data_IF_416576388048
#
_entry.id   IF_416576388048
#
_cell.length_a   1.000
_cell.length_b   1.000
_cell.length_c   1.000
_cell.angle_alpha   90.00
_cell.angle_beta   90.00
_cell.angle_gamma   90.00
#
_symmetry.space_group_name_H-M   'P 1'
#
loop_
_entity.id
_entity.type
_entity.pdbx_description
1 polymer ?
#
# COMPACT_ATOMS: atom_id res chain seq x y z
N UNK A 1 10.33 -24.07 -10.49
CA UNK A 1 8.64 -24.35 -10.18
C UNK A 1 8.78 -23.63 -8.71
N UNK A 2 8.56 -24.05 -7.95
CA UNK A 2 8.00 -23.68 -6.88
C UNK A 2 8.46 -22.34 -6.09
N UNK A 3 9.92 -21.53 -5.79
CA UNK A 3 10.14 -19.83 -5.91
C UNK A 3 9.73 -18.94 -7.33
N UNK A 4 9.30 -19.87 -8.32
CA UNK A 4 8.46 -19.11 -9.51
C UNK A 4 7.56 -18.25 -8.58
N UNK A 5 6.28 -19.55 -8.56
CA UNK A 5 5.11 -19.54 -7.85
C UNK A 5 5.09 -18.58 -6.76
N UNK A 6 5.92 -19.03 -5.93
CA UNK A 6 6.05 -18.18 -4.24
C UNK A 6 6.22 -16.28 -5.13
N UNK A 7 7.03 -16.25 -5.74
CA UNK A 7 7.30 -15.29 -6.52
C UNK A 7 6.04 -14.49 -7.10
N UNK A 8 5.45 -14.74 -8.27
CA UNK A 8 4.31 -14.64 -8.99
C UNK A 8 2.88 -14.60 -7.61
N UNK A 9 2.81 -15.12 -6.60
CA UNK A 9 1.76 -14.79 -5.51
C UNK A 9 1.85 -13.51 -4.92
N UNK A 10 3.60 -13.57 -4.47
CA UNK A 10 3.99 -12.36 -3.87
C UNK A 10 4.14 -11.08 -4.72
N UNK A 11 4.00 -11.04 -5.80
CA UNK A 11 3.93 -9.88 -6.63
C UNK A 11 2.92 -9.61 -6.69
N UNK A 12 1.43 -10.46 -6.75
CA UNK A 12 0.18 -10.31 -6.72
C UNK A 12 -0.62 -10.00 -5.75
N UNK A 13 0.12 -9.82 -4.54
CA UNK A 13 -0.54 -9.31 -3.42
C UNK A 13 0.01 -7.83 -3.10
N UNK A 14 1.17 -7.72 -3.41
CA UNK A 14 1.67 -6.35 -3.60
C UNK A 14 0.95 -5.74 -4.48
N UNK A 15 0.38 -5.74 -5.86
CA UNK A 15 -0.73 -5.54 -6.80
C UNK A 15 -1.59 -4.70 -5.81
N UNK A 16 -2.67 -5.73 -5.37
CA UNK A 16 -3.57 -5.54 -4.94
C UNK A 16 -3.80 -4.96 -3.53
N UNK A 17 -2.85 -4.86 -2.94
CA UNK A 17 -1.89 -4.24 -1.61
C UNK A 17 -1.88 -2.63 -2.04
N UNK A 18 -1.39 -2.35 -3.42
CA UNK A 18 -0.57 -0.92 -3.55
C UNK A 18 -2.21 -0.39 -4.02
N UNK A 19 -3.33 -1.04 -4.88
CA UNK A 19 -4.16 -0.64 -5.91
C UNK A 19 -4.78 -0.02 -4.49
N UNK A 20 -5.48 -0.83 -3.46
CA UNK A 20 -6.36 -0.67 -2.38
C UNK A 20 -6.02 0.98 -1.72
N UNK A 21 -4.48 0.80 -1.48
CA UNK A 21 -3.78 2.00 -0.94
C UNK A 21 -4.03 3.59 -1.94
N UNK A 22 -4.21 3.15 -3.25
CA UNK A 22 -3.84 4.29 -4.20
C UNK A 22 -5.82 4.49 -4.46
N UNK A 23 -6.23 3.55 -3.60
CA UNK A 23 -7.88 3.96 -4.50
C UNK A 23 -8.37 4.54 -2.96
N UNK A 24 -7.61 4.05 -1.58
CA UNK A 24 -8.22 4.60 -0.49
C UNK A 24 -7.71 6.34 -0.46
N UNK A 25 -6.67 6.65 -0.87
CA UNK A 25 -6.09 8.13 -1.10
C UNK A 25 -6.41 8.72 -1.63
N UNK A 26 -6.92 8.10 -2.88
CA UNK A 26 -7.70 8.77 -3.85
C UNK A 26 -9.26 9.30 -3.36
N UNK A 27 -9.86 8.39 -2.69
CA UNK A 27 -11.24 8.60 -2.12
C UNK A 27 -10.80 9.75 -0.85
N UNK A 28 -10.23 9.80 -0.02
CA UNK A 28 -9.76 10.96 0.62
C UNK A 28 -9.37 12.59 0.13
N UNK A 29 -8.47 12.49 -0.98
CA UNK A 29 -7.73 13.36 -1.51
C UNK A 29 -9.17 13.94 -1.92
N UNK A 30 -10.38 13.29 -2.67
CA UNK A 30 -11.22 13.79 -3.22
C UNK A 30 -12.25 14.36 -2.14
N UNK A 31 -12.56 13.73 -1.21
CA UNK A 31 -13.23 14.47 -0.20
C UNK A 31 -12.57 15.70 0.61
N UNK A 32 -11.41 15.41 1.10
CA UNK A 32 -10.97 16.23 1.55
C UNK A 32 -9.90 17.94 1.61
N UNK A 33 -9.58 17.41 0.03
CA UNK A 33 -8.34 17.95 -0.35
C UNK A 33 -8.64 18.30 -1.96
N UNK A 34 -9.72 18.16 -2.36
CA UNK A 34 -10.00 18.25 -3.78
C UNK A 34 -9.85 19.63 -4.40
N UNK A 35 -10.10 20.88 -3.77
CA UNK A 35 -9.74 22.06 -4.04
C UNK A 35 -8.66 23.00 -5.12
N UNK A 36 -7.26 21.84 -4.80
CA UNK A 36 -6.57 22.48 -5.35
C UNK A 36 -5.06 20.98 -5.84
N UNK A 37 -5.63 19.99 -5.99
CA UNK A 37 -4.91 18.80 -5.94
C UNK A 37 -5.22 18.12 -6.88
N UNK A 38 -5.03 18.84 -8.37
CA UNK A 38 -5.14 17.69 -9.81
C UNK A 38 -3.84 16.81 -9.81
N UNK A 39 -2.91 17.13 -9.32
CA UNK A 39 -1.61 16.69 -9.62
C UNK A 39 -1.41 15.24 -8.32
N UNK A 40 -2.37 15.78 -7.42
CA UNK A 40 -2.51 14.38 -6.57
C UNK A 40 -3.34 13.71 -7.06
N UNK A 41 -4.38 13.89 -7.29
CA UNK A 41 -5.55 13.01 -7.87
C UNK A 41 -5.18 12.45 -9.02
N UNK A 42 -4.50 12.91 -9.76
CA UNK A 42 -3.91 12.13 -10.90
C UNK A 42 -2.59 11.08 -10.49
N UNK A 43 -1.37 11.46 -9.68
CA UNK A 43 -0.94 10.40 -9.19
C UNK A 43 -1.28 9.25 -8.25
N UNK A 44 -2.69 9.79 -7.44
CA UNK A 44 -3.29 8.78 -6.86
C UNK A 44 -4.22 7.63 -7.76
N UNK A 45 -4.27 7.94 -9.02
CA UNK A 45 -5.23 7.82 -10.42
C UNK A 45 -3.92 6.77 -10.66
N UNK A 46 -3.13 6.59 -10.64
CA UNK A 46 -1.98 5.87 -11.53
C UNK A 46 -1.72 4.15 -10.30
N UNK A 47 -1.40 3.57 -11.43
CA UNK A 47 -1.56 2.14 -11.10
C UNK A 47 -0.15 1.78 -10.25
N UNK A 48 0.07 0.91 -9.17
CA UNK A 48 1.47 0.88 -8.30
C UNK A 48 2.14 -0.40 -9.23
N UNK A 49 3.51 0.30 -9.20
CA UNK A 49 4.37 -1.06 -10.20
C UNK A 49 4.80 -2.11 -8.89
N UNK A 50 4.89 -3.42 -9.76
CA UNK A 50 5.82 -4.88 -8.79
C UNK A 50 6.23 -5.17 -9.45
N UNK A 51 7.44 -5.31 -9.32
CA UNK A 51 8.60 -5.98 -9.92
C UNK A 51 9.54 -6.32 -8.82
N UNK A 52 10.00 -7.65 -9.22
CA UNK A 52 11.37 -8.26 -8.32
C UNK A 52 10.84 -8.28 -6.87
N UNK A 53 9.58 -8.52 -6.36
CA UNK A 53 9.26 -9.03 -4.63
C UNK A 53 9.12 -6.95 -4.47
N UNK A 54 9.19 -6.22 -4.87
CA UNK A 54 9.35 -4.40 -4.89
C UNK A 54 7.80 -3.78 -4.99
N UNK A 55 7.08 -3.36 -4.40
CA UNK A 55 6.06 -2.33 -4.77
C UNK A 55 6.79 -0.99 -4.92
N UNK A 56 6.98 -0.12 -6.16
CA UNK A 56 6.85 1.10 -6.23
C UNK A 56 5.53 1.90 -6.65
N UNK A 57 4.88 3.02 -6.04
CA UNK A 57 4.37 4.04 -6.03
C UNK A 57 4.59 5.32 -5.85
N UNK A 58 4.28 6.49 -6.97
CA UNK A 58 4.63 7.76 -7.34
C UNK A 58 3.95 8.44 -5.89
N UNK A 59 4.70 9.05 -5.74
CA UNK A 59 3.43 10.63 -4.55
C UNK A 59 4.32 11.29 -5.30
N UNK A 60 3.53 12.58 -4.99
CA UNK A 60 4.02 14.21 -5.37
C UNK A 60 4.29 14.01 -3.47
N UNK A 61 5.39 14.99 -3.32
CA UNK A 61 6.34 15.20 -2.30
C UNK A 61 5.24 15.13 -1.18
N UNK A 62 4.78 16.54 -1.15
CA UNK A 62 3.64 17.42 -0.47
C UNK A 62 2.60 16.96 -0.25
N UNK A 63 2.39 15.37 -0.75
CA UNK A 63 1.18 14.75 0.06
C UNK A 63 1.09 14.54 2.12
N UNK A 64 2.45 14.19 1.96
CA UNK A 64 2.85 14.28 3.83
C UNK A 64 2.63 15.05 4.25
N UNK A 65 2.76 16.46 3.50
CA UNK A 65 2.25 17.88 4.66
C UNK A 65 0.98 17.99 4.74
N UNK A 66 0.28 16.90 4.24
CA UNK A 66 -1.74 17.20 4.02
C UNK A 66 -1.88 16.62 5.20
N UNK A 67 -0.84 15.45 5.71
CA UNK A 67 -1.18 14.99 7.37
C UNK A 67 -1.09 15.81 8.25
N UNK A 68 -0.37 17.12 8.36
CA UNK A 68 -0.13 18.33 9.15
C UNK A 68 -1.87 18.72 9.56
N UNK A 69 -1.96 18.52 10.81
CA UNK A 69 -3.11 19.05 11.25
C UNK A 69 -3.28 20.61 11.25
N UNK A 70 -2.14 21.35 11.04
CA UNK A 70 -2.07 22.72 11.18
C UNK A 70 -1.53 23.33 9.92
N UNK A 71 -2.33 24.35 9.29
CA UNK A 71 -2.27 25.07 8.33
C UNK A 71 -0.52 25.56 8.36
N UNK A 72 -0.36 26.17 7.17
CA UNK A 72 0.90 27.56 7.25
C UNK A 72 1.19 28.40 8.23
N UNK A 73 -0.13 28.69 8.32
CA UNK A 73 -0.43 29.96 10.00
C UNK A 73 -0.72 29.26 10.49
N UNK A 74 -0.15 28.47 11.16
CA UNK A 74 -0.36 27.58 12.39
C UNK A 74 -1.89 27.26 12.92
N UNK A 75 -2.92 28.06 12.38
CA UNK A 75 -4.59 26.91 12.89
C UNK A 75 -4.50 25.92 11.90
N UNK A 76 -5.64 25.32 12.86
CA UNK A 76 -5.99 24.11 12.80
C UNK A 76 -6.84 23.69 11.31
N UNK A 77 -6.47 22.51 10.30
CA UNK A 77 -7.30 22.82 9.29
C UNK A 77 -8.93 22.11 9.69
N UNK A 78 -9.82 23.28 9.33
CA UNK A 78 -11.17 22.87 9.32
C UNK A 78 -12.13 21.46 9.15
N UNK A 79 -11.64 20.66 7.42
CA UNK A 79 -11.51 20.05 7.54
C UNK A 79 -9.97 19.41 7.03
N UNK A 80 -10.26 17.96 7.91
CA UNK A 80 -8.65 17.21 7.70
C UNK A 80 -9.27 15.70 8.00
N UNK A 81 -8.34 14.73 7.14
CA UNK A 81 -8.32 13.56 7.10
C UNK A 81 -6.70 13.13 6.75
N UNK A 82 -6.17 12.70 7.84
CA UNK A 82 -4.83 11.94 7.71
C UNK A 82 -4.78 11.16 5.97
N UNK A 83 -3.81 11.05 5.39
CA UNK A 83 -4.13 10.42 4.07
C UNK A 83 -2.56 9.80 3.78
N UNK A 84 -1.74 10.01 4.18
CA UNK A 84 -0.31 9.76 3.92
C UNK A 84 0.17 8.64 4.75
N UNK A 85 0.65 9.21 6.18
CA UNK A 85 1.18 7.98 7.22
C UNK A 85 0.33 6.88 7.66
N UNK A 86 -0.50 7.60 8.06
CA UNK A 86 -1.80 6.60 9.04
C UNK A 86 -1.61 5.08 7.96
N UNK A 87 -1.64 5.72 6.91
CA UNK A 87 -2.84 4.79 5.39
C UNK A 87 -1.41 3.63 5.10
N UNK A 88 -0.45 4.81 4.33
CA UNK A 88 1.10 4.09 4.50
C UNK A 88 1.22 2.64 5.29
N UNK A 89 1.23 3.46 6.58
CA UNK A 89 1.85 2.46 7.73
C UNK A 89 0.76 1.61 8.29
N UNK A 90 -0.46 1.94 8.52
CA UNK A 90 -1.28 1.00 8.89
C UNK A 90 -1.51 -0.16 7.41
N UNK A 91 -1.08 0.37 6.20
CA UNK A 91 -1.04 -0.75 4.98
C UNK A 91 0.25 -1.59 5.08
N UNK A 92 1.08 -1.26 5.16
CA UNK A 92 2.08 -1.81 5.19
C UNK A 92 2.31 -2.58 6.36
N UNK A 93 1.48 -2.40 7.71
CA UNK A 93 1.65 -3.45 8.64
C UNK A 93 0.70 -4.09 8.77
N UNK A 94 -0.73 -3.48 8.74
CA UNK A 94 -1.98 -4.37 8.77
C UNK A 94 -2.13 -4.63 7.54
N UNK A 95 -1.89 -4.86 6.88
CA UNK A 95 -2.17 -5.68 5.45
C UNK A 95 -1.42 -6.43 5.07
N UNK A 96 -0.28 -5.60 4.45
CA UNK A 96 0.92 -6.73 3.46
C UNK A 96 2.14 -7.41 4.62
N UNK A 97 2.13 -6.95 5.66
CA UNK A 97 3.33 -7.66 6.79
C UNK A 97 2.94 -9.01 7.52
N UNK A 98 0.92 -8.87 7.72
CA UNK A 98 0.14 -9.60 8.58
C UNK A 98 -0.02 -11.08 7.36
N UNK A 99 -0.63 -10.74 6.17
CA UNK A 99 -0.76 -11.55 5.03
C UNK A 99 0.42 -12.09 4.66
N UNK A 100 1.59 -11.37 4.47
CA UNK A 100 3.38 -12.43 4.08
C UNK A 100 3.31 -13.34 5.64
N UNK A 101 3.11 -13.12 6.64
CA UNK A 101 3.27 -13.54 8.02
C UNK A 101 2.97 -14.62 7.82
N UNK A 102 1.54 -14.67 7.73
CA UNK A 102 1.00 -16.08 6.85
C UNK A 102 0.91 -16.94 6.21
N UNK A 103 1.13 -16.17 4.60
CA UNK A 103 0.92 -16.84 3.41
C UNK A 103 2.21 -17.58 3.52
N UNK A 104 4.26 -16.89 4.27
CA UNK A 104 4.96 -17.70 4.12
C UNK A 104 4.87 -18.56 4.56
N UNK A 105 4.31 -18.82 6.27
CA UNK A 105 4.21 -19.35 6.83
C UNK A 105 3.34 -20.91 6.34
N UNK A 106 2.38 -20.23 5.62
CA UNK A 106 1.41 -21.39 4.63
C UNK A 106 2.40 -21.81 4.13
N UNK A 107 3.17 -21.38 2.85
CA UNK A 107 3.98 -21.72 1.80
C UNK A 107 5.21 -22.71 2.61
N UNK A 108 5.85 -22.46 3.44
CA UNK A 108 6.81 -23.10 4.12
C UNK A 108 6.32 -24.66 4.76
N UNK A 109 4.88 -24.45 5.36
CA UNK A 109 4.26 -25.73 5.62
C UNK A 109 3.73 -26.85 4.26
N UNK A 110 3.18 -26.41 3.61
CA UNK A 110 3.66 -26.96 2.18
C UNK A 110 4.34 -27.61 1.48
N UNK A 111 5.46 -27.26 1.61
CA UNK A 111 6.98 -27.43 0.94
C UNK A 111 7.37 -29.14 2.23
N UNK A 112 7.71 -28.79 3.13
CA UNK A 112 7.27 -29.66 4.55
C UNK A 112 6.99 -30.63 3.93
N UNK A 113 4.93 -30.89 4.30
CA UNK A 113 4.42 -31.84 4.02
C UNK A 113 4.61 -32.71 2.30
N UNK A 114 4.57 -31.98 1.64
CA UNK A 114 5.34 -32.33 0.39
C UNK A 114 6.24 -33.28 0.14
N UNK A 115 7.45 -32.75 0.74
CA UNK A 115 8.79 -33.38 0.92
C UNK A 115 8.68 -34.81 1.94
N UNK A 116 7.72 -34.70 3.03
CA UNK A 116 7.30 -35.70 3.93
C UNK A 116 6.61 -36.74 3.14
N UNK A 117 6.12 -36.52 2.59
CA UNK A 117 5.06 -37.50 1.75
C UNK A 117 5.75 -37.93 0.27
N UNK A 118 6.76 -37.55 -0.35
CA UNK A 118 7.35 -37.94 -1.21
C UNK A 118 8.72 -38.74 -0.98
N UNK A 119 8.62 -39.35 0.38
CA UNK A 119 9.64 -40.45 1.06
C UNK A 119 8.58 -41.35 1.06
#
# INVERSE_FOLDING_TARGET
MLTENYIHTLNGLLMEQGEQLLATQKMIATVYYANRTGALLSSLGQKPTVANMKMTIQYPLYIRFLDMKKGRGGKKKKNYEPIYNKYVYGYLYGGIYRRLKYAVGGYVRRVITHNLNEK
#
